data_IF_499862309577
#
_entry.id   IF_499862309577
#
_cell.length_a   1.000
_cell.length_b   1.000
_cell.length_c   1.000
_cell.angle_alpha   90.00
_cell.angle_beta   90.00
_cell.angle_gamma   90.00
#
_symmetry.space_group_name_H-M   'P 1'
#
loop_
_entity.id
_entity.type
_entity.pdbx_description
1 polymer ?
#
# COMPACT_ATOMS: atom_id res chain seq x y z
N UNK A 1 -4.74 6.35 -12.14
CA UNK A 1 -5.86 6.72 -12.34
C UNK A 1 -6.80 6.47 -13.52
N UNK A 2 -7.85 6.38 -13.08
CA UNK A 2 -8.65 5.57 -14.47
C UNK A 2 -9.99 5.50 -14.68
N UNK A 3 -10.40 6.38 -13.51
CA UNK A 3 -12.30 6.66 -13.23
C UNK A 3 -12.53 7.85 -14.17
N UNK A 4 -13.75 7.23 -15.15
CA UNK A 4 -13.96 8.76 -15.98
C UNK A 4 -13.89 10.44 -15.08
N UNK A 5 -14.55 9.87 -14.28
CA UNK A 5 -14.51 11.57 -13.08
C UNK A 5 -14.45 11.37 -12.01
N UNK A 6 -14.41 11.82 -10.90
CA UNK A 6 -14.09 12.00 -9.54
C UNK A 6 -14.81 13.53 -9.11
N UNK A 7 -15.98 13.16 -9.11
CA UNK A 7 -16.64 14.12 -8.51
C UNK A 7 -16.57 14.29 -6.68
N UNK A 8 -15.96 13.40 -6.54
CA UNK A 8 -15.56 13.66 -4.80
C UNK A 8 -14.42 13.50 -4.83
N UNK A 9 -14.09 13.62 -3.53
CA UNK A 9 -12.61 13.44 -2.73
C UNK A 9 -12.46 11.45 -2.74
N UNK A 10 -11.22 11.24 -2.57
CA UNK A 10 -11.00 9.65 -2.87
C UNK A 10 -10.81 8.99 -1.61
N UNK A 11 -10.48 9.80 -0.11
CA UNK A 11 -10.25 9.51 0.86
C UNK A 11 -8.86 8.91 1.04
N UNK A 12 -7.77 9.32 -0.11
CA UNK A 12 -6.27 8.52 -0.10
C UNK A 12 -5.84 9.31 0.98
N UNK A 13 -5.87 10.14 1.64
CA UNK A 13 -5.13 10.78 2.81
C UNK A 13 -4.55 10.05 4.13
N UNK A 14 -4.89 8.78 4.06
CA UNK A 14 -4.91 8.34 5.20
C UNK A 14 -3.24 7.70 5.74
N UNK A 15 -2.64 8.00 4.93
CA UNK A 15 -1.05 7.76 5.22
C UNK A 15 -0.52 8.62 5.94
N UNK A 16 -1.32 9.73 6.84
CA UNK A 16 -0.73 10.62 7.82
C UNK A 16 -1.18 10.39 8.97
N UNK A 17 -2.49 8.79 8.74
CA UNK A 17 -2.50 8.18 10.23
C UNK A 17 -1.48 7.01 10.67
N UNK A 18 -0.48 7.09 10.44
CA UNK A 18 0.52 5.96 10.46
C UNK A 18 1.66 6.49 10.93
N UNK A 19 2.34 6.25 11.90
CA UNK A 19 4.01 6.70 12.31
C UNK A 19 4.90 6.40 11.43
N UNK A 20 4.80 5.57 10.57
CA UNK A 20 5.83 5.28 9.68
C UNK A 20 5.48 4.76 8.48
N UNK A 21 5.70 5.54 7.25
CA UNK A 21 5.67 4.75 5.57
C UNK A 21 6.98 4.25 5.30
N UNK A 22 7.11 3.47 4.40
CA UNK A 22 7.60 2.85 3.92
C UNK A 22 8.90 2.75 2.74
N UNK A 23 7.87 4.09 2.02
CA UNK A 23 8.74 4.98 0.78
C UNK A 23 9.13 6.40 1.24
N UNK A 24 10.37 6.48 0.36
CA UNK A 24 10.73 7.80 0.56
C UNK A 24 10.68 8.62 -0.63
N UNK A 25 10.53 9.48 -0.57
CA UNK A 25 9.72 10.75 0.16
C UNK A 25 8.26 9.88 0.49
N UNK A 26 7.76 9.66 1.74
CA UNK A 26 6.35 9.10 2.26
C UNK A 26 5.64 10.00 1.31
N UNK A 27 4.29 9.28 0.50
CA UNK A 27 3.43 9.38 -0.55
C UNK A 27 1.84 10.31 0.29
N UNK A 28 1.94 11.60 0.84
CA UNK A 28 1.12 12.14 1.04
C UNK A 28 0.76 13.27 0.13
N UNK A 29 -0.33 13.41 0.35
CA UNK A 29 -1.00 14.32 -0.49
C UNK A 29 -0.71 16.10 0.24
N UNK A 30 -0.74 16.15 -1.10
CA UNK A 30 0.04 17.98 -0.97
C UNK A 30 -1.12 18.88 -1.41
N UNK A 31 -1.60 20.27 -0.86
CA UNK A 31 -2.55 20.61 -1.49
C UNK A 31 -3.72 20.27 -1.80
N UNK A 32 -4.11 19.58 -1.16
CA UNK A 32 -5.48 18.33 -1.24
C UNK A 32 -5.59 17.47 -2.30
N UNK A 33 -4.10 17.16 -3.11
CA UNK A 33 -4.22 16.49 -4.09
C UNK A 33 -3.26 15.23 -4.04
N UNK A 34 -3.25 14.02 -4.52
CA UNK A 34 -2.18 13.12 -4.45
C UNK A 34 -1.94 13.06 -5.75
N UNK A 35 -0.51 12.87 -6.27
CA UNK A 35 -0.30 13.01 -7.64
C UNK A 35 -0.09 10.90 -7.78
N UNK A 36 -0.66 10.94 -9.09
CA UNK A 36 -1.10 9.44 -9.46
C UNK A 36 0.19 8.98 -9.78
N UNK A 37 0.28 7.49 -9.32
CA UNK A 37 1.32 6.74 -9.82
C UNK A 37 1.69 7.04 -11.46
N UNK A 38 2.83 6.61 -11.60
CA UNK A 38 3.63 6.89 -13.38
C UNK A 38 2.82 5.61 -13.63
N UNK A 39 4.40 4.52 -14.35
CA UNK A 39 3.74 3.55 -14.64
C UNK A 39 3.83 2.25 -13.90
N UNK A 40 4.72 2.68 -13.08
CA UNK A 40 4.64 1.95 -11.49
C UNK A 40 4.46 2.85 -10.32
N UNK A 41 4.08 2.06 -8.81
CA UNK A 41 4.00 2.47 -7.69
C UNK A 41 5.37 2.56 -7.51
N UNK A 42 6.06 3.22 -5.91
CA UNK A 42 7.75 3.55 -6.07
C UNK A 42 7.71 2.38 -4.91
N UNK A 43 9.14 1.86 -5.84
CA UNK A 43 9.30 0.80 -4.58
C UNK A 43 9.73 0.78 -3.12
N UNK A 44 8.90 0.18 -2.06
CA UNK A 44 9.62 0.10 -0.27
C UNK A 44 11.56 0.21 -0.79
N UNK A 45 11.26 1.60 0.49
CA UNK A 45 12.49 1.77 0.96
C UNK A 45 13.23 0.45 1.99
N UNK A 46 14.23 -0.13 1.07
CA UNK A 46 14.78 -1.02 2.24
C UNK A 46 15.06 -0.98 3.41
N UNK A 47 15.50 0.40 3.80
CA UNK A 47 15.73 0.77 5.63
C UNK A 47 14.38 1.02 5.81
N UNK A 48 13.50 1.50 5.47
CA UNK A 48 12.52 2.01 6.27
C UNK A 48 11.58 0.70 6.48
N UNK A 49 11.35 -0.32 5.40
CA UNK A 49 11.14 -1.21 5.53
C UNK A 49 11.94 -2.10 6.78
N UNK A 50 13.25 -2.29 7.28
CA UNK A 50 13.62 -2.83 7.82
C UNK A 50 13.49 -2.32 8.67
N UNK A 51 13.37 -1.44 9.50
CA UNK A 51 12.91 -0.70 10.77
C UNK A 51 11.56 -1.31 11.42
N UNK A 52 10.88 -1.13 10.52
CA UNK A 52 9.14 -1.84 10.93
C UNK A 52 9.01 -3.28 10.82
N UNK A 53 9.71 -4.05 10.10
CA UNK A 53 10.13 -5.28 10.17
C UNK A 53 9.14 -5.94 11.18
N UNK A 54 8.24 -6.48 10.93
CA UNK A 54 7.42 -7.45 11.92
C UNK A 54 8.10 -8.83 11.77
N UNK A 55 8.29 -9.84 13.03
CA UNK A 55 9.28 -10.80 13.25
C UNK A 55 8.58 -11.91 12.42
N UNK A 56 9.56 -13.23 12.64
CA UNK A 56 9.37 -14.60 11.60
C UNK A 56 8.22 -14.87 11.80
N UNK A 57 7.71 -14.89 13.11
CA UNK A 57 5.98 -15.93 13.18
C UNK A 57 4.87 -14.94 12.51
N UNK A 58 4.92 -13.64 12.53
CA UNK A 58 4.05 -12.77 12.30
C UNK A 58 4.52 -12.48 10.66
N UNK A 59 5.70 -12.56 9.84
CA UNK A 59 5.39 -12.86 8.02
C UNK A 59 5.47 -14.05 7.83
N UNK A 60 4.96 -15.46 8.52
CA UNK A 60 4.42 -17.15 8.07
C UNK A 60 3.31 -16.68 8.14
N UNK A 61 2.07 -16.35 9.20
CA UNK A 61 1.01 -15.79 9.30
C UNK A 61 0.68 -15.24 8.51
N UNK A 62 1.34 -13.96 7.91
CA UNK A 62 0.71 -13.35 6.71
C UNK A 62 1.18 -13.80 5.12
N UNK A 63 1.78 -14.76 5.16
CA UNK A 63 2.33 -15.64 3.99
C UNK A 63 1.25 -16.86 3.96
N UNK A 64 0.81 -16.99 5.37
CA UNK A 64 -0.35 -18.22 4.76
C UNK A 64 -1.78 -17.79 4.91
N UNK A 65 -2.39 -16.13 5.18
CA UNK A 65 -3.58 -15.42 4.86
C UNK A 65 -3.25 -15.32 3.49
N UNK A 66 -2.39 -15.12 3.11
CA UNK A 66 -2.13 -14.67 1.33
C UNK A 66 -2.40 -15.89 0.79
N UNK A 67 -1.82 -17.18 1.03
CA UNK A 67 -1.99 -18.32 -0.07
C UNK A 67 -3.88 -18.75 0.12
N UNK A 68 -4.28 -18.54 1.81
CA UNK A 68 -5.78 -19.25 1.42
C UNK A 68 -6.70 -18.03 0.62
N UNK A 69 -6.46 -16.54 1.30
CA UNK A 69 -7.21 -15.68 0.09
C UNK A 69 -6.55 -15.98 -1.78
N UNK A 70 -5.66 -16.24 -1.98
CA UNK A 70 -5.23 -16.80 -3.39
C UNK A 70 -5.91 -17.78 -3.86
N UNK A 71 -6.22 -18.69 -2.57
CA UNK A 71 -6.89 -20.02 -3.71
C UNK A 71 -8.13 -19.63 -3.39
N UNK A 72 -9.25 -18.84 -2.74
CA UNK A 72 -10.70 -18.65 -3.34
C UNK A 72 -10.39 -18.03 -4.88
N UNK A 73 -9.62 -17.18 -4.77
CA UNK A 73 -10.06 -16.28 -6.35
C UNK A 73 -9.24 -17.50 -7.52
N UNK A 74 -8.64 -18.18 -6.83
CA UNK A 74 -8.29 -19.01 -8.24
C UNK A 74 -8.56 -19.80 -7.89
N UNK A 75 -9.62 -20.81 -7.48
CA UNK A 75 -11.16 -21.72 -7.61
C UNK A 75 -12.38 -21.30 -8.43
N UNK A 76 -12.19 -19.53 -8.32
CA UNK A 76 -12.83 -18.98 -8.98
C UNK A 76 -12.98 -18.77 -10.73
N UNK A 77 -12.05 -18.72 -11.29
CA UNK A 77 -11.84 -19.25 -12.40
C UNK A 77 -11.77 -20.53 -13.30
#
# INVERSE_FOLDING_TARGET
>A
ACLPSLPHACGLGTAALFEHDVVAPAWRPRAGALPAPGERAPAPDPELLDRIRADGTRQAWWADRLRAAHAVLAAQG
#
